data_IF_557569455502
#
_entry.id   IF_557569455502
#
_cell.length_a   1.000
_cell.length_b   1.000
_cell.length_c   1.000
_cell.angle_alpha   90.00
_cell.angle_beta   90.00
_cell.angle_gamma   90.00
#
_symmetry.space_group_name_H-M   'P 1'
#
loop_
_entity.id
_entity.type
_entity.pdbx_description
1 polymer ?
#
# COMPACT_ATOMS: atom_id res chain seq x y z
N UNK A 1 4.35 2.71 -9.69
CA UNK A 1 4.95 1.96 -8.00
C UNK A 1 5.39 0.76 -8.58
N UNK A 2 6.94 0.36 -7.88
CA UNK A 2 7.40 -1.08 -8.15
C UNK A 2 6.78 -1.77 -7.11
N UNK A 3 6.37 -2.90 -7.34
CA UNK A 3 5.26 -4.43 -6.35
C UNK A 3 6.63 -4.13 -5.06
N UNK A 4 5.36 -3.70 -3.99
CA UNK A 4 6.02 -4.06 -2.46
C UNK A 4 6.71 -5.30 -2.38
N UNK A 5 6.14 -6.50 -3.19
CA UNK A 5 6.88 -7.93 -2.81
C UNK A 5 8.30 -8.20 -3.49
N UNK A 6 8.86 -7.15 -4.38
CA UNK A 6 10.02 -7.16 -4.93
C UNK A 6 11.33 -6.94 -4.35
N UNK A 7 12.43 -7.14 -4.25
CA UNK A 7 13.53 -7.12 -3.46
C UNK A 7 14.23 -6.02 -3.87
N UNK A 8 15.41 -5.65 -3.61
CA UNK A 8 16.34 -4.54 -3.46
C UNK A 8 17.16 -4.60 -4.49
N UNK A 9 17.39 -6.58 -4.57
CA UNK A 9 18.26 -6.75 -6.16
C UNK A 9 17.18 -6.72 -6.92
N UNK A 10 16.06 -6.91 -6.98
CA UNK A 10 15.50 -6.92 -8.32
C UNK A 10 15.44 -4.82 -8.63
N UNK A 11 15.05 -4.31 -8.16
CA UNK A 11 15.42 -3.05 -7.82
C UNK A 11 17.02 -2.21 -8.78
N UNK A 12 17.90 -3.08 -8.29
CA UNK A 12 19.06 -2.86 -8.63
C UNK A 12 19.32 -3.26 -10.15
N UNK A 13 18.95 -4.52 -10.29
CA UNK A 13 18.97 -5.09 -11.91
C UNK A 13 18.23 -4.46 -12.85
N UNK A 14 16.99 -4.30 -12.57
CA UNK A 14 16.30 -3.50 -13.22
C UNK A 14 16.72 -1.77 -13.70
N UNK A 15 17.12 -1.24 -12.50
CA UNK A 15 18.15 -0.14 -13.05
C UNK A 15 19.36 -0.32 -13.99
N UNK A 16 20.10 -1.39 -13.66
CA UNK A 16 21.03 -1.76 -14.54
C UNK A 16 20.75 -1.74 -16.00
N UNK A 17 19.74 -2.49 -16.31
CA UNK A 17 19.15 -2.44 -17.33
C UNK A 17 18.73 -1.43 -17.82
N UNK A 18 18.17 -0.18 -17.37
CA UNK A 18 17.77 0.93 -17.96
C UNK A 18 18.97 1.70 -18.43
N UNK A 19 20.17 1.82 -17.88
CA UNK A 19 21.53 1.96 -18.19
C UNK A 19 22.04 1.64 -19.55
N UNK A 20 21.58 0.42 -19.46
CA UNK A 20 21.90 -0.21 -21.00
C UNK A 20 21.11 -0.32 -21.96
N UNK A 21 20.06 0.32 -21.49
CA UNK A 21 18.94 0.95 -22.79
C UNK A 21 19.40 2.26 -22.94
N UNK A 22 20.27 2.69 -22.23
CA UNK A 22 20.63 4.26 -21.99
C UNK A 22 19.18 5.58 -22.03
N UNK A 23 18.43 4.81 -20.99
CA UNK A 23 16.88 5.36 -20.47
C UNK A 23 16.83 5.96 -18.70
N UNK A 24 18.04 5.70 -17.68
CA UNK A 24 18.29 5.64 -16.93
C UNK A 24 17.68 6.78 -16.57
N UNK A 25 18.52 8.17 -16.75
CA UNK A 25 17.93 9.32 -16.55
C UNK A 25 16.96 10.32 -17.20
N UNK A 26 15.89 9.27 -18.10
CA UNK A 26 15.10 9.90 -18.48
C UNK A 26 13.48 9.95 -17.55
N UNK A 27 14.21 9.81 -16.02
CA UNK A 27 12.66 9.28 -15.09
C UNK A 27 13.35 9.70 -13.83
N UNK A 28 12.45 10.00 -12.98
CA UNK A 28 12.99 9.33 -11.46
C UNK A 28 12.46 8.39 -10.55
N UNK A 29 13.29 8.13 -10.30
CA UNK A 29 13.15 6.62 -9.18
C UNK A 29 12.52 6.94 -8.04
N UNK A 30 11.50 6.65 -7.46
CA UNK A 30 10.70 6.48 -6.33
C UNK A 30 10.16 4.86 -5.17
N UNK A 31 10.91 5.15 -3.96
CA UNK A 31 10.54 3.57 -3.35
C UNK A 31 10.34 3.97 -2.23
N UNK A 32 9.15 3.16 -1.95
CA UNK A 32 8.33 3.36 -0.78
C UNK A 32 9.04 2.77 0.41
N UNK A 33 9.28 3.51 1.56
CA UNK A 33 10.20 3.45 2.63
C UNK A 33 9.94 3.37 3.56
N UNK A 34 8.30 4.07 3.87
CA UNK A 34 7.61 4.38 5.06
C UNK A 34 5.85 4.48 5.27
N UNK A 35 5.48 3.60 5.73
CA UNK A 35 4.15 3.37 6.23
C UNK A 35 3.35 2.25 5.61
N UNK A 36 2.27 1.63 5.57
CA UNK A 36 1.48 0.68 5.90
C UNK A 36 1.84 0.34 4.35
N UNK A 37 2.29 -1.15 4.01
CA UNK A 37 2.27 -2.03 2.41
C UNK A 37 0.93 -1.98 1.94
N UNK A 38 1.32 -1.26 0.62
CA UNK A 38 -0.76 -2.41 -0.35
C UNK A 38 -0.38 -3.34 -0.42
N UNK A 39 -1.20 -4.22 0.49
CA UNK A 39 -0.86 -5.33 -0.28
C UNK A 39 -2.34 -6.17 -1.40
N UNK A 40 -3.35 -5.44 -1.15
CA UNK A 40 -4.45 -5.73 -2.25
C UNK A 40 -5.52 -4.24 -2.14
N UNK A 41 -6.17 -4.61 -3.18
CA UNK A 41 -7.00 -3.54 -4.29
C UNK A 41 -8.44 -4.27 -3.55
N UNK A 42 -9.91 -3.74 -3.34
CA UNK A 42 -11.22 -4.16 -3.68
C UNK A 42 -12.21 -3.11 -4.54
N UNK A 43 -12.89 -3.71 -5.29
CA UNK A 43 -13.49 -2.76 -6.02
C UNK A 43 -14.78 -1.95 -5.14
N UNK A 44 -14.70 -1.97 -3.99
CA UNK A 44 -15.71 -1.15 -2.70
C UNK A 44 -15.26 -1.03 -1.33
N UNK A 45 -15.32 0.04 -1.31
CA UNK A 45 -14.56 0.75 -0.18
C UNK A 45 -15.24 -0.07 1.05
N UNK A 46 -13.69 -0.43 1.92
CA UNK A 46 -13.99 -1.36 2.92
C UNK A 46 -14.69 0.13 4.34
N UNK A 47 -13.95 1.32 4.24
CA UNK A 47 -14.57 2.17 5.48
C UNK A 47 -16.15 2.57 4.94
N UNK A 48 -16.17 2.43 4.15
CA UNK A 48 -17.93 2.58 3.39
C UNK A 48 -18.74 1.15 4.02
N UNK A 49 -18.42 0.33 3.91
CA UNK A 49 -18.69 -1.14 4.20
C UNK A 49 -19.33 -1.31 5.95
N UNK A 50 -17.96 -0.63 6.34
CA UNK A 50 -18.08 -0.67 7.87
C UNK A 50 -18.97 0.61 8.32
N UNK A 51 -19.09 1.51 7.70
CA UNK A 51 -20.25 2.34 7.73
C UNK A 51 -21.45 2.01 7.17
N UNK A 52 -22.03 0.54 7.10
CA UNK A 52 -23.00 -0.10 6.14
C UNK A 52 -23.76 0.63 5.47
N UNK A 53 -23.13 1.25 4.68
CA UNK A 53 -23.17 1.84 3.43
C UNK A 53 -23.23 1.35 2.03
N UNK A 54 -23.93 1.33 1.15
CA UNK A 54 -23.64 0.48 -0.28
C UNK A 54 -22.60 1.57 -0.81
N UNK A 55 -22.21 0.82 -2.00
CA UNK A 55 -21.29 0.83 -2.89
C UNK A 55 -21.21 2.22 -3.28
N UNK A 56 -22.81 2.72 -3.93
CA UNK A 56 -22.80 3.99 -4.61
C UNK A 56 -23.16 5.06 -3.66
N UNK A 57 -23.28 5.00 -2.30
CA UNK A 57 -23.18 6.09 -1.07
C UNK A 57 -22.23 6.37 -0.55
N UNK A 58 -20.78 5.52 -0.97
CA UNK A 58 -19.80 5.84 -0.54
C UNK A 58 -19.07 7.11 -0.16
N UNK A 59 -19.61 7.83 -0.74
CA UNK A 59 -19.17 9.29 -0.75
C UNK A 59 -18.31 9.53 0.06
N UNK A 60 -16.71 9.06 -0.43
CA UNK A 60 -15.29 9.18 -0.22
C UNK A 60 -15.61 9.32 1.82
N UNK A 61 -16.25 8.67 2.24
CA UNK A 61 -16.33 8.72 3.41
C UNK A 61 -14.89 8.22 4.25
N UNK A 62 -14.52 7.40 3.38
CA UNK A 62 -12.77 7.01 3.75
C UNK A 62 -12.06 8.42 4.30
N UNK A 63 -12.37 9.70 3.80
CA UNK A 63 -11.78 10.73 4.38
C UNK A 63 -11.89 11.51 5.73
N UNK A 64 -12.91 10.52 6.25
CA UNK A 64 -12.68 10.63 7.78
C UNK A 64 -11.92 9.71 8.90
N UNK A 65 -11.24 8.91 7.81
CA UNK A 65 -10.05 7.89 8.30
C UNK A 65 -8.85 7.77 7.55
N UNK A 66 -7.93 9.08 8.25
CA UNK A 66 -6.92 9.13 7.49
C UNK A 66 -5.80 8.24 7.46
N UNK A 67 -5.82 7.43 8.50
CA UNK A 67 -5.04 6.74 8.82
C UNK A 67 -5.84 5.01 8.74
N UNK A 68 -6.72 4.98 7.90
CA UNK A 68 -7.40 3.89 8.44
C UNK A 68 -8.11 3.16 9.12
N UNK A 69 -8.39 1.83 8.95
CA UNK A 69 -9.71 1.44 10.41
C UNK A 69 -8.40 -0.02 10.51
N UNK A 70 -7.71 -0.39 11.90
CA UNK A 70 -7.00 -1.24 12.14
C UNK A 70 -8.25 -2.47 12.24
N UNK A 71 -7.64 -3.77 11.87
CA UNK A 71 -7.74 -4.89 11.33
C UNK A 71 -7.53 -5.90 12.70
N UNK A 72 -7.93 -6.28 13.82
CA UNK A 72 -7.12 -7.34 14.16
C UNK A 72 -7.57 -9.14 13.95
N UNK A 73 -7.06 -9.91 14.28
CA UNK A 73 -6.95 -11.55 14.28
C UNK A 73 -8.08 -11.90 15.55
N UNK A 74 -8.50 -13.16 15.68
CA UNK A 74 -9.72 -13.63 16.67
C UNK A 74 -8.94 -13.82 17.69
N UNK A 75 -7.73 -13.93 17.54
CA UNK A 75 -6.54 -13.62 18.69
C UNK A 75 -6.09 -12.33 18.63
N UNK A 76 -6.66 -11.39 18.75
CA UNK A 76 -6.16 -9.88 18.46
C UNK A 76 -4.65 -9.30 18.10
N UNK A 77 -4.32 -10.18 17.02
CA UNK A 77 -3.27 -9.34 16.68
C UNK A 77 -3.64 -9.01 15.33
N UNK A 78 -3.43 -7.68 15.48
CA UNK A 78 -3.27 -6.73 14.26
C UNK A 78 -2.50 -7.28 12.94
N UNK A 79 -3.43 -7.29 11.70
CA UNK A 79 -2.87 -8.10 10.49
C UNK A 79 -2.95 -7.30 9.79
N UNK A 80 -3.70 -6.46 9.09
CA UNK A 80 -4.59 -5.41 8.21
C UNK A 80 -4.78 -4.15 8.68
N UNK A 81 -4.46 -2.94 7.81
CA UNK A 81 -5.03 -1.71 8.12
C UNK A 81 -5.64 -1.54 6.76
N UNK A 82 -7.26 -1.18 6.79
CA UNK A 82 -8.31 -0.89 5.88
C UNK A 82 -8.37 -0.04 5.59
N UNK A 83 -7.52 0.96 4.28
CA UNK A 83 -7.57 2.49 3.89
C UNK A 83 -8.65 2.46 2.70
N UNK A 84 -9.93 3.13 2.79
CA UNK A 84 -10.88 2.94 1.43
C UNK A 84 -10.96 1.73 0.72
N UNK A 85 -10.32 1.31 -0.47
CA UNK A 85 -10.28 0.48 -1.26
C UNK A 85 -9.01 -0.28 -0.68
N UNK A 86 -8.33 -0.08 -0.11
CA UNK A 86 -6.67 -0.85 -0.03
C UNK A 86 -7.16 -1.49 1.19
N UNK A 87 -6.50 -3.23 0.91
CA UNK A 87 -6.11 -3.94 2.44
C UNK A 87 -4.50 -3.13 2.20
N UNK A 88 -3.92 -2.88 3.49
CA UNK A 88 -2.16 -2.57 3.59
C UNK A 88 -1.94 -3.31 4.98
N UNK A 89 -0.74 -3.69 5.08
CA UNK A 89 0.29 -4.44 6.47
C UNK A 89 -1.15 -3.81 7.81
N UNK A 90 -0.90 -4.90 8.53
CA UNK A 90 -1.35 -4.35 9.98
C UNK A 90 -0.29 -3.43 10.57
N UNK A 91 1.05 -3.40 10.46
CA UNK A 91 2.19 -2.87 11.16
C UNK A 91 2.83 -1.97 9.77
N UNK A 92 3.42 -0.66 10.36
CA UNK A 92 3.69 0.27 9.68
C UNK A 92 5.38 -0.11 9.27
N UNK A 93 5.69 -0.05 7.93
CA UNK A 93 6.92 -0.29 7.42
C UNK A 93 7.60 0.58 7.78
N UNK A 94 9.42 0.61 8.03
CA UNK A 94 10.21 1.11 7.53
C UNK A 94 11.29 0.77 7.22
N UNK A 95 12.31 1.09 6.23
CA UNK A 95 13.45 1.01 5.81
C UNK A 95 14.44 1.66 6.69
N UNK A 96 14.45 2.69 7.40
CA UNK A 96 15.75 3.43 8.15
C UNK A 96 16.47 2.18 8.74
N UNK A 97 15.53 1.49 9.50
CA UNK A 97 16.54 0.35 10.76
C UNK A 97 16.57 -0.68 9.41
N UNK A 98 16.80 -0.94 8.40
CA UNK A 98 17.10 -2.05 7.22
C UNK A 98 18.18 -1.98 6.61
#
# INVERSE_FOLDING_TARGET
>A
CMPVELSREWLNDTLVQCDELGIRNKFEVEVFSHGYLPLAYSARCFTARAENRAKDDCETCCIKYPTGIQVSSQEGQEVFNLNGIQTQSGYCYNLIND
#
